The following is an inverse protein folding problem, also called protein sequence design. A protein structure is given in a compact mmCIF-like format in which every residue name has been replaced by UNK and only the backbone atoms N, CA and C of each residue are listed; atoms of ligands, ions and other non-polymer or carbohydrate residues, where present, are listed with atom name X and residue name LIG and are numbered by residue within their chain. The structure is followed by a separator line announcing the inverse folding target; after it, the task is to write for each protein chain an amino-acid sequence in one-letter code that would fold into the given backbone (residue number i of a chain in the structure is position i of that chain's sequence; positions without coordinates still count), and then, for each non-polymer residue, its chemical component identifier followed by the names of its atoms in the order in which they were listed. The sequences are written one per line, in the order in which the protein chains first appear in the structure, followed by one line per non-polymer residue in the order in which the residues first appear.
data_IF_119868374628
#
_entry.id   IF_119868374628
#
_cell.length_a   1.000
_cell.length_b   1.000
_cell.length_c   1.000
_cell.angle_alpha   90.00
_cell.angle_beta   90.00
_cell.angle_gamma   90.00
#
_symmetry.space_group_name_H-M   'P 1'
#
loop_
_entity.id
_entity.type
_entity.pdbx_description
1 polymer ?
#
# COMPACT_ATOMS: atom_id res chain seq x y z
N UNK A 1 -32.19 33.01 -15.92
CA UNK A 1 -31.14 32.49 -16.52
C UNK A 1 -29.37 32.70 -16.57
N UNK A 2 -29.05 34.25 -15.99
CA UNK A 2 -27.97 34.25 -16.00
C UNK A 2 -27.24 33.61 -15.04
N UNK A 3 -28.22 33.44 -14.11
CA UNK A 3 -28.27 33.09 -12.38
C UNK A 3 -27.81 31.43 -11.92
N UNK A 4 -28.26 30.81 -13.14
CA UNK A 4 -28.22 29.11 -13.36
C UNK A 4 -26.62 28.98 -13.87
N UNK A 5 -26.05 29.75 -15.01
CA UNK A 5 -25.06 29.84 -15.42
C UNK A 5 -23.74 29.76 -14.47
N UNK A 6 -24.12 30.86 -13.14
CA UNK A 6 -22.67 31.11 -12.40
C UNK A 6 -22.83 30.29 -11.42
N UNK A 7 -24.13 29.38 -10.77
CA UNK A 7 -24.22 28.27 -10.41
C UNK A 7 -23.18 27.04 -10.62
N UNK A 8 -23.91 26.93 -11.64
CA UNK A 8 -23.32 25.78 -12.75
C UNK A 8 -21.28 25.90 -12.90
N UNK A 9 -21.36 26.94 -13.10
CA UNK A 9 -19.75 27.00 -13.02
C UNK A 9 -18.64 27.14 -11.57
N UNK A 10 -19.59 27.17 -10.55
CA UNK A 10 -18.88 27.30 -8.97
C UNK A 10 -19.18 25.21 -8.87
N UNK A 11 -19.77 24.83 -9.25
CA UNK A 11 -20.37 23.07 -8.88
C UNK A 11 -19.07 22.29 -10.05
N UNK A 12 -18.30 23.50 -11.05
CA UNK A 12 -16.88 22.64 -11.80
C UNK A 12 -15.79 22.73 -11.13
N UNK A 13 -15.88 24.30 -10.23
CA UNK A 13 -15.05 23.92 -9.31
C UNK A 13 -14.32 23.10 -8.12
N UNK A 14 -15.62 22.37 -7.86
CA UNK A 14 -15.49 21.75 -6.80
C UNK A 14 -14.67 20.45 -6.81
N UNK A 15 -14.56 19.73 -8.86
CA UNK A 15 -14.23 18.52 -8.56
C UNK A 15 -12.53 18.39 -8.50
N UNK A 16 -11.91 19.38 -8.60
CA UNK A 16 -10.24 19.75 -8.74
C UNK A 16 -9.38 19.94 -7.42
N UNK A 17 -9.94 19.18 -6.54
CA UNK A 17 -9.23 19.04 -4.74
C UNK A 17 -9.38 17.95 -4.89
N UNK A 18 -8.29 16.60 -5.35
CA UNK A 18 -7.97 15.24 -4.99
C UNK A 18 -7.13 15.76 -3.98
N UNK A 19 -7.66 15.18 -2.48
CA UNK A 19 -6.61 15.06 -1.70
C UNK A 19 -5.56 14.19 -1.54
N UNK A 20 -4.69 14.36 -2.06
CA UNK A 20 -3.50 12.76 -1.80
C UNK A 20 -3.21 12.54 -0.40
N UNK A 21 -3.55 11.11 -0.31
CA UNK A 21 -3.68 10.40 0.81
C UNK A 21 -4.75 9.90 1.81
N UNK A 22 -5.64 10.26 1.07
CA UNK A 22 -7.32 9.76 1.24
C UNK A 22 -7.93 8.91 0.93
N UNK A 23 -7.24 8.89 -0.47
CA UNK A 23 -7.40 7.20 -1.29
C UNK A 23 -6.49 6.45 -1.53
N UNK A 24 -6.86 4.97 -1.76
CA UNK A 24 -5.93 4.01 -2.05
C UNK A 24 -4.71 4.19 -2.95
N UNK A 25 -4.96 5.27 -3.84
CA UNK A 25 -4.49 5.88 -5.42
C UNK A 25 -4.43 4.49 -6.52
N UNK A 26 -5.48 3.22 -6.44
CA UNK A 26 -5.59 2.42 -7.01
C UNK A 26 -6.26 2.85 -8.43
N UNK A 27 -6.85 3.85 -8.42
CA UNK A 27 -7.70 4.51 -9.71
C UNK A 27 -6.54 4.76 -10.90
N UNK A 28 -5.62 5.89 -10.46
CA UNK A 28 -4.25 6.44 -10.64
C UNK A 28 -3.30 5.35 -11.21
N UNK A 29 -3.38 3.73 -10.58
CA UNK A 29 -2.17 2.47 -11.51
C UNK A 29 -3.09 2.65 -13.31
N UNK A 30 -1.71 2.48 -13.76
CA UNK A 30 -1.61 2.05 -15.11
C UNK A 30 -2.29 0.68 -15.30
N UNK A 31 -3.06 0.25 -16.49
CA UNK A 31 -3.47 -1.07 -16.44
C UNK A 31 -2.38 -2.28 -16.40
N UNK A 32 -1.13 -1.97 -16.65
CA UNK A 32 0.42 -2.59 -16.34
C UNK A 32 0.45 -2.57 -14.85
N UNK A 33 0.56 -2.04 -14.26
CA UNK A 33 0.21 -1.56 -12.75
C UNK A 33 -0.81 -2.35 -11.56
N UNK A 34 -2.08 -2.48 -12.61
CA UNK A 34 -3.18 -3.11 -11.87
C UNK A 34 -3.18 -4.63 -12.24
N UNK A 35 -2.42 -5.36 -13.45
CA UNK A 35 -2.26 -6.70 -13.66
C UNK A 35 -1.25 -7.43 -12.30
N UNK A 36 -0.57 -6.32 -11.12
CA UNK A 36 0.47 -7.16 -10.50
C UNK A 36 -0.26 -6.57 -9.28
N UNK A 37 -1.41 -6.35 -8.99
CA UNK A 37 -2.51 -6.36 -7.64
C UNK A 37 -2.91 -7.59 -7.71
N UNK A 38 -2.56 -8.88 -6.31
CA UNK A 38 -3.60 -10.12 -6.85
C UNK A 38 -3.84 -10.18 -5.23
N UNK A 39 -5.47 -10.21 -5.85
CA UNK A 39 -5.98 -10.98 -4.11
C UNK A 39 -5.57 -12.07 -3.43
N UNK A 40 -4.93 -12.30 -2.99
CA UNK A 40 -4.10 -13.60 -2.38
C UNK A 40 -5.12 -14.12 -0.97
N UNK A 41 -5.74 -14.97 -1.53
CA UNK A 41 -6.56 -16.18 -0.59
C UNK A 41 -5.32 -17.50 0.31
N UNK A 42 -4.31 -17.66 0.15
CA UNK A 42 -3.38 -18.42 0.80
C UNK A 42 -2.63 -17.86 1.94
N UNK A 43 -1.73 -18.35 2.46
CA UNK A 43 -1.00 -18.15 3.35
C UNK A 43 0.05 -17.22 3.10
N UNK A 44 0.21 -16.41 3.77
CA UNK A 44 1.20 -15.52 3.47
C UNK A 44 2.84 -16.13 3.26
N UNK A 45 3.00 -17.13 3.84
CA UNK A 45 4.13 -17.67 3.44
C UNK A 45 3.85 -18.13 2.48
N UNK A 46 3.14 -18.53 1.51
CA UNK A 46 3.56 -18.91 0.04
C UNK A 46 3.91 -17.82 -0.79
N UNK A 47 4.36 -16.66 -0.33
CA UNK A 47 4.23 -15.48 -1.38
C UNK A 47 5.80 -15.57 -1.37
N UNK A 48 6.27 -15.74 -2.75
CA UNK A 48 7.67 -15.90 -3.55
C UNK A 48 7.67 -15.15 -4.72
N UNK A 49 6.60 -14.15 -5.17
CA UNK A 49 6.62 -13.68 -6.11
C UNK A 49 6.49 -11.83 -5.46
N UNK A 50 7.85 -11.30 -5.60
CA UNK A 50 7.97 -10.05 -5.17
C UNK A 50 8.12 -9.06 -6.10
N UNK A 51 7.42 -9.34 -7.19
CA UNK A 51 7.12 -8.46 -8.10
C UNK A 51 5.72 -8.10 -8.29
N UNK A 52 4.84 -8.50 -7.46
CA UNK A 52 3.77 -8.61 -7.35
C UNK A 52 2.74 -7.49 -5.63
N UNK A 53 1.96 -7.25 -5.89
CA UNK A 53 1.28 -6.39 -4.60
C UNK A 53 0.19 -6.94 -4.34
N UNK A 54 0.07 -7.81 -3.31
CA UNK A 54 -0.54 -8.76 -2.72
C UNK A 54 -1.97 -8.09 -2.01
N UNK A 55 -3.10 -8.18 -2.35
CA UNK A 55 -3.84 -7.90 -0.87
C UNK A 55 -4.46 -8.89 -0.45
N UNK A 56 -4.28 -8.90 0.80
CA UNK A 56 -4.80 -9.99 2.05
C UNK A 56 -5.36 -9.61 2.76
N UNK A 57 -5.78 -10.01 3.79
CA UNK A 57 -6.98 -9.79 5.02
C UNK A 57 -6.27 -9.95 5.89
N UNK A 58 -7.24 -8.99 6.99
CA UNK A 58 -6.57 -8.93 8.41
C UNK A 58 -5.86 -10.47 9.27
N UNK A 59 -6.89 -11.12 9.00
CA UNK A 59 -7.05 -12.98 9.47
C UNK A 59 -5.80 -13.41 8.51
N UNK A 60 -5.34 -13.19 7.79
CA UNK A 60 -3.81 -13.39 6.96
C UNK A 60 -3.06 -12.94 7.97
N UNK A 61 -2.62 -11.46 8.13
CA UNK A 61 -1.86 -10.77 8.58
C UNK A 61 -1.68 -11.51 10.43
N UNK A 62 -2.89 -12.01 10.82
CA UNK A 62 -3.09 -12.10 12.35
C UNK A 62 -2.28 -13.81 12.42
N UNK A 63 -2.51 -14.65 11.32
CA UNK A 63 -2.22 -15.96 11.40
C UNK A 63 -0.83 -15.92 10.90
N UNK A 64 0.08 -14.69 10.25
CA UNK A 64 1.57 -14.89 9.92
C UNK A 64 2.19 -14.25 11.24
N UNK A 65 1.78 -12.94 11.84
CA UNK A 65 2.50 -12.75 13.04
C UNK A 65 2.24 -14.09 14.26
N UNK A 66 1.03 -14.40 14.25
CA UNK A 66 1.10 -15.75 15.62
C UNK A 66 1.84 -16.78 15.15
N UNK A 67 2.23 -17.37 13.59
CA UNK A 67 2.71 -18.75 13.70
C UNK A 67 4.74 -18.00 13.42
N UNK A 68 5.24 -17.00 13.86
CA UNK A 68 6.37 -16.77 13.76
C UNK A 68 6.42 -15.91 14.65
N UNK A 69 7.71 -16.20 15.00
CA UNK A 69 8.77 -15.96 16.93
C UNK A 69 8.76 -14.71 16.74
N UNK A 70 9.27 -13.84 16.02
CA UNK A 70 9.83 -12.56 15.61
C UNK A 70 8.98 -11.81 14.45
N UNK A 71 8.46 -10.90 14.06
CA UNK A 71 7.61 -10.12 12.86
C UNK A 71 7.49 -9.00 13.57
N UNK A 72 8.19 -8.07 12.40
CA UNK A 72 8.36 -6.44 12.47
C UNK A 72 7.22 -6.36 11.14
N UNK A 73 5.43 -5.83 11.83
CA UNK A 73 4.55 -5.48 10.93
C UNK A 73 4.96 -3.90 10.65
N UNK A 74 5.47 -3.57 9.46
CA UNK A 74 6.04 -2.26 9.10
C UNK A 74 4.70 -1.52 8.01
N UNK A 75 3.69 -0.62 8.95
CA UNK A 75 2.88 0.26 7.89
C UNK A 75 3.79 1.58 7.24
N UNK A 76 4.17 0.91 5.73
CA UNK A 76 4.83 2.02 4.78
C UNK A 76 3.58 2.89 3.95
N UNK A 77 4.00 4.17 4.83
CA UNK A 77 3.35 5.01 4.21
C UNK A 77 4.24 5.95 3.15
N UNK A 78 4.27 5.94 1.47
CA UNK A 78 4.72 6.33 0.33
C UNK A 78 5.18 8.06 0.63
N UNK A 79 6.04 8.52 0.08
CA UNK A 79 6.69 9.78 -0.05
C UNK A 79 6.51 10.43 1.52
N UNK A 80 6.95 9.76 2.14
CA UNK A 80 7.31 10.34 3.73
C UNK A 80 8.88 10.90 3.71
N UNK A 81 8.98 12.06 4.14
CA UNK A 81 9.44 13.10 4.10
C UNK A 81 10.76 13.38 5.04
N UNK A 82 10.08 12.70 6.10
CA UNK A 82 10.89 12.65 7.33
C UNK A 82 11.91 12.28 7.59
N UNK A 83 13.15 12.60 8.11
CA UNK A 83 14.52 11.62 8.47
C UNK A 83 14.68 10.33 9.43
N UNK A 84 12.88 10.23 9.87
CA UNK A 84 13.00 8.62 10.38
C UNK A 84 12.17 7.62 9.67
N UNK A 85 12.13 8.33 8.48
CA UNK A 85 11.52 7.04 7.68
C UNK A 85 12.74 6.10 6.76
N UNK A 86 11.98 4.92 6.70
CA UNK A 86 12.76 4.03 6.41
C UNK A 86 12.62 3.02 5.15
N UNK A 87 13.43 3.02 4.46
CA UNK A 87 12.94 2.15 2.85
C UNK A 87 12.43 0.68 3.52
N UNK A 88 11.25 0.44 3.02
CA UNK A 88 11.09 -1.54 3.01
C UNK A 88 12.17 -2.22 3.13
N UNK A 89 12.92 -1.93 1.73
CA UNK A 89 14.82 -2.48 1.28
C UNK A 89 15.05 -2.26 2.54
N UNK A 90 15.79 -1.67 3.07
CA UNK A 90 16.71 -1.33 4.08
C UNK A 90 16.27 -2.04 5.32
N UNK A 91 14.66 -1.46 5.66
CA UNK A 91 14.30 -2.71 6.96
C UNK A 91 14.57 -4.00 7.07
N UNK A 92 13.93 -4.69 5.32
CA UNK A 92 14.36 -5.84 5.39
C UNK A 92 15.37 -6.17 5.78
N UNK A 93 16.95 -5.35 5.16
CA UNK A 93 18.22 -6.19 4.82
C UNK A 93 18.41 -5.46 6.24
N UNK A 94 17.83 -4.85 7.23
CA UNK A 94 18.20 -4.76 8.79
C UNK A 94 17.66 -5.79 9.76
N UNK A 95 16.99 -6.36 8.89
CA UNK A 95 15.83 -7.24 10.06
C UNK A 95 16.42 -8.84 9.28
N UNK A 96 17.12 -9.29 8.53
CA UNK A 96 17.46 -10.31 8.16
C UNK A 96 18.23 -10.89 8.74
N UNK A 97 19.45 -10.25 9.55
CA UNK A 97 20.40 -10.35 10.09
C UNK A 97 20.14 -10.70 11.70
N UNK A 98 18.88 -10.62 12.06
CA UNK A 98 18.26 -10.48 13.66
C UNK A 98 17.10 -11.47 13.60
N UNK A 99 17.08 -12.24 12.77
CA UNK A 99 15.93 -13.69 12.46
C UNK A 99 14.70 -12.75 12.88
N UNK A 100 14.57 -11.16 12.39
CA UNK A 100 13.18 -10.92 12.43
C UNK A 100 12.81 -11.24 10.86
N UNK A 101 10.75 -11.48 10.92
CA UNK A 101 10.21 -11.44 9.52
C UNK A 101 9.65 -10.00 9.47
N UNK A 102 10.03 -9.37 8.22
CA UNK A 102 9.53 -8.14 8.04
C UNK A 102 7.91 -8.10 7.07
N UNK A 103 7.05 -7.95 8.07
CA UNK A 103 5.60 -8.12 7.04
C UNK A 103 5.26 -6.55 7.09
N UNK A 104 5.46 -5.71 5.46
CA UNK A 104 5.53 -4.85 4.94
C UNK A 104 4.09 -4.77 4.49
N UNK A 105 3.07 -3.74 5.31
CA UNK A 105 1.96 -3.45 5.01
C UNK A 105 1.50 -1.83 4.30
N UNK A 106 0.91 -1.71 3.34
CA UNK A 106 0.67 -0.32 2.92
C UNK A 106 -0.76 -0.68 2.58
N UNK A 107 -1.43 1.05 2.63
CA UNK A 107 -2.89 1.43 2.24
C UNK A 107 -2.92 2.16 1.10
N UNK A 108 -1.64 2.29 0.54
CA UNK A 108 -1.60 3.18 -1.06
C UNK A 108 -0.79 2.00 -1.82
N UNK A 109 -1.73 1.99 -2.71
CA UNK A 109 -0.94 1.64 -4.25
C UNK A 109 0.65 2.27 -5.22
N UNK A 110 0.74 3.45 -4.99
CA UNK A 110 1.00 4.55 -6.29
C UNK A 110 2.13 4.50 -5.90
N UNK A 111 3.02 3.65 -4.91
CA UNK A 111 4.59 3.79 -5.04
C UNK A 111 4.88 2.05 -4.47
N UNK A 112 4.10 1.28 -4.67
CA UNK A 112 4.57 0.09 -3.82
C UNK A 112 4.82 -0.93 -4.95
N UNK A 113 4.74 -0.36 -6.67
CA UNK A 113 5.73 -0.94 -7.63
C UNK A 113 7.08 -0.58 -7.58
N UNK A 114 7.45 0.62 -6.84
CA UNK A 114 8.95 0.79 -6.61
C UNK A 114 9.97 0.01 -5.60
N UNK A 115 8.83 -0.50 -4.79
CA UNK A 115 9.50 -1.53 -3.55
C UNK A 115 9.33 -2.67 -3.83
N UNK A 116 10.44 -3.98 -3.97
CA UNK A 116 9.73 -5.42 -4.30
C UNK A 116 8.96 -6.22 -2.92
N UNK A 117 9.32 -5.94 -1.96
CA UNK A 117 8.08 -6.59 -0.82
C UNK A 117 7.25 -5.57 -0.02
N UNK A 118 5.82 -5.35 -1.21
CA UNK A 118 4.81 -4.83 -0.40
C UNK A 118 3.87 -5.91 -0.08
N UNK A 119 3.01 -6.00 1.33
CA UNK A 119 1.96 -6.49 1.13
C UNK A 119 0.84 -5.67 1.53
N UNK A 120 -0.83 -5.99 1.20
CA UNK A 120 -1.67 -5.10 2.04
C UNK A 120 -2.47 -5.39 2.52
N UNK A 121 -2.79 -5.16 3.90
CA UNK A 121 -3.58 -5.31 4.74
C UNK A 121 -5.41 -4.59 3.70
N UNK A 122 -6.15 -5.28 3.68
CA UNK A 122 -7.29 -4.58 3.90
C UNK A 122 -8.47 -4.53 5.04
N UNK A 123 -8.21 -3.91 5.91
CA UNK A 123 -9.19 -3.59 6.36
C UNK A 123 -10.51 -2.95 5.83
#
# INVERSE_FOLDING_TARGET
MKHLFLSALILMGLTSCQITGLTSGYSHLSDAQKKRVITFEENIDNIHDFSKVYKVSLNQVKQYIETHDKVLLYDYTPFCHSTYCVSPAALVSQCKDKGINVLVVSNIYMMTFSNKSILRSLC
#
